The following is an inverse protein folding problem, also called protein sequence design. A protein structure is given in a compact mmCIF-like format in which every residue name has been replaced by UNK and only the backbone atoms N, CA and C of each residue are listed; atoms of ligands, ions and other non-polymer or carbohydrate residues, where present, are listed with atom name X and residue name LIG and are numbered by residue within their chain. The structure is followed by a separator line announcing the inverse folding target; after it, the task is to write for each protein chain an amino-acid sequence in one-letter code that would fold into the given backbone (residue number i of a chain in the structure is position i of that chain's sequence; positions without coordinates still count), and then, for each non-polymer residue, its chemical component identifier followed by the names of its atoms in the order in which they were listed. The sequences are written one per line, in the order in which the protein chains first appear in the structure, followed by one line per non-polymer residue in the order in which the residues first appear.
data_IF_223228589504
#
_entry.id   IF_223228589504
#
_cell.length_a   1.000
_cell.length_b   1.000
_cell.length_c   1.000
_cell.angle_alpha   90.00
_cell.angle_beta   90.00
_cell.angle_gamma   90.00
#
_symmetry.space_group_name_H-M   'P 1'
#
loop_
_entity.id
_entity.type
_entity.pdbx_description
1 polymer ?
#
# COMPACT_ATOMS: atom_id res chain seq x y z
N UNK A 1 -11.95 -46.18 -27.90
CA UNK A 1 -10.30 -45.74 -27.95
C UNK A 1 -10.36 -44.81 -29.88
N UNK A 2 -11.19 -45.11 -30.78
CA UNK A 2 -11.11 -44.32 -31.75
C UNK A 2 -11.62 -42.94 -31.86
N UNK A 3 -12.42 -42.48 -30.93
CA UNK A 3 -13.43 -41.07 -30.94
C UNK A 3 -11.77 -40.38 -30.21
N UNK A 4 -10.92 -40.71 -29.57
CA UNK A 4 -9.73 -40.09 -29.08
C UNK A 4 -8.68 -39.83 -29.70
N UNK A 5 -8.39 -40.52 -30.63
CA UNK A 5 -7.53 -40.59 -31.78
C UNK A 5 -7.37 -39.20 -32.79
N UNK A 6 -9.05 -38.75 -33.58
CA UNK A 6 -9.73 -38.37 -34.16
C UNK A 6 -9.31 -36.98 -34.13
N UNK A 7 -9.73 -36.33 -32.69
CA UNK A 7 -9.54 -35.29 -31.65
C UNK A 7 -7.79 -34.75 -32.06
N UNK A 8 -7.07 -35.27 -31.47
CA UNK A 8 -4.91 -34.98 -31.57
C UNK A 8 -5.03 -34.66 -33.30
N UNK A 9 -5.55 -35.47 -33.54
CA UNK A 9 -4.94 -35.23 -35.16
C UNK A 9 -5.21 -34.37 -35.90
N UNK A 10 -6.63 -33.97 -36.05
CA UNK A 10 -7.10 -32.36 -35.69
C UNK A 10 -6.17 -31.67 -35.11
N UNK A 11 -5.78 -31.60 -33.87
CA UNK A 11 -5.46 -30.31 -33.12
C UNK A 11 -3.99 -30.33 -33.86
N UNK A 12 -3.09 -31.08 -34.44
CA UNK A 12 -1.40 -31.63 -34.38
C UNK A 12 -1.98 -30.90 -36.05
N UNK A 13 -2.96 -31.47 -37.11
CA UNK A 13 -2.83 -30.54 -38.54
C UNK A 13 -3.04 -29.28 -38.58
N UNK A 14 -3.99 -28.63 -37.11
CA UNK A 14 -4.27 -27.24 -37.28
C UNK A 14 -2.74 -26.72 -36.90
N UNK A 15 -2.01 -27.06 -35.91
CA UNK A 15 -0.57 -26.35 -35.52
C UNK A 15 0.47 -26.61 -36.16
N UNK A 16 0.47 -27.62 -37.53
CA UNK A 16 1.15 -27.47 -38.53
C UNK A 16 0.71 -26.62 -39.51
N UNK A 17 0.21 -26.52 -39.69
CA UNK A 17 -0.78 -25.21 -40.76
C UNK A 17 -0.76 -24.24 -39.90
N UNK A 18 -0.27 -23.84 -38.88
CA UNK A 18 0.23 -22.50 -38.40
C UNK A 18 1.73 -22.15 -38.33
N UNK A 19 2.38 -23.56 -38.54
CA UNK A 19 3.73 -23.36 -38.56
C UNK A 19 4.20 -23.25 -39.98
N UNK A 20 4.05 -23.72 -41.23
CA UNK A 20 3.92 -23.73 -42.29
C UNK A 20 3.59 -22.65 -43.54
N UNK A 21 2.64 -21.60 -42.92
CA UNK A 21 2.02 -20.61 -43.48
C UNK A 21 3.03 -19.09 -43.24
N UNK A 22 4.31 -19.18 -42.59
CA UNK A 22 4.97 -18.07 -42.21
C UNK A 22 6.02 -17.77 -44.15
N UNK A 23 5.29 -17.11 -45.40
CA UNK A 23 5.84 -16.42 -45.86
C UNK A 23 5.31 -15.17 -46.35
N UNK A 24 4.09 -14.92 -45.86
CA UNK A 24 3.50 -13.44 -46.32
C UNK A 24 2.92 -12.35 -44.98
N UNK A 25 4.34 -11.88 -44.71
CA UNK A 25 4.34 -11.16 -43.58
C UNK A 25 3.65 -9.82 -43.90
N UNK A 26 2.03 -9.56 -43.78
CA UNK A 26 2.19 -8.21 -43.68
C UNK A 26 0.27 -8.61 -43.31
N UNK A 27 -0.15 -9.53 -43.76
CA UNK A 27 -2.02 -9.78 -43.67
C UNK A 27 -2.43 -10.81 -42.41
N UNK A 28 -1.13 -12.00 -41.90
CA UNK A 28 -1.63 -12.05 -40.89
C UNK A 28 -1.17 -11.59 -40.01
N UNK A 29 -0.74 -10.59 -39.48
CA UNK A 29 0.22 -9.71 -38.04
C UNK A 29 -1.40 -9.30 -37.82
N UNK A 30 -1.90 -8.42 -38.79
CA UNK A 30 -3.35 -8.25 -38.38
C UNK A 30 -4.43 -9.15 -38.04
N UNK A 31 -4.50 -9.93 -38.85
CA UNK A 31 -5.56 -11.00 -38.99
C UNK A 31 -5.09 -11.58 -36.79
N UNK A 32 -4.46 -11.84 -36.65
CA UNK A 32 -3.94 -12.57 -35.47
C UNK A 32 -4.39 -11.50 -34.81
N UNK A 33 -3.60 -10.07 -34.29
CA UNK A 33 -3.96 -9.05 -33.67
C UNK A 33 -5.89 -8.82 -33.42
N UNK A 34 -6.62 -8.52 -34.74
CA UNK A 34 -7.63 -8.96 -33.97
C UNK A 34 -8.23 -10.34 -33.70
N UNK A 35 -7.96 -11.40 -34.09
CA UNK A 35 -8.31 -12.49 -32.80
C UNK A 35 -8.26 -12.08 -31.76
N UNK A 36 -6.96 -11.71 -31.44
CA UNK A 36 -6.19 -11.65 -29.93
C UNK A 36 -6.59 -10.51 -29.11
N UNK A 37 -7.58 -9.77 -29.18
CA UNK A 37 -8.24 -8.85 -29.14
C UNK A 37 -9.36 -8.91 -27.90
N UNK A 38 -10.22 -9.67 -28.68
CA UNK A 38 -11.45 -10.16 -27.65
C UNK A 38 -10.21 -10.54 -25.90
N UNK A 39 -9.51 -11.96 -26.18
CA UNK A 39 -8.80 -12.35 -25.09
C UNK A 39 -8.18 -10.96 -24.22
N UNK A 40 -7.34 -10.36 -24.82
CA UNK A 40 -6.90 -9.15 -24.33
C UNK A 40 -8.01 -8.56 -23.48
N UNK A 41 -8.70 -8.00 -23.95
CA UNK A 41 -9.88 -7.01 -23.62
C UNK A 41 -10.63 -7.82 -22.32
N UNK A 42 -10.86 -9.72 -22.22
CA UNK A 42 -10.95 -9.88 -20.97
C UNK A 42 -10.07 -10.65 -19.90
N UNK A 43 -9.01 -10.84 -20.39
CA UNK A 43 -8.06 -10.43 -19.13
C UNK A 43 -7.53 -9.11 -18.75
N UNK A 44 -7.93 -7.81 -19.28
CA UNK A 44 -7.41 -6.82 -18.90
C UNK A 44 -8.87 -6.37 -17.77
N UNK A 45 -10.30 -6.60 -17.81
CA UNK A 45 -11.09 -6.82 -17.29
C UNK A 45 -11.19 -7.93 -16.02
N UNK A 46 -10.80 -8.78 -16.56
CA UNK A 46 -10.26 -9.83 -14.92
C UNK A 46 -9.17 -8.83 -14.23
N UNK A 47 -8.15 -8.22 -14.51
CA UNK A 47 -7.85 -7.64 -14.03
C UNK A 47 -7.99 -6.49 -13.36
N UNK A 48 -8.54 -5.60 -13.70
CA UNK A 48 -9.48 -4.39 -13.39
C UNK A 48 -10.17 -4.92 -12.12
N UNK A 49 -11.08 -6.20 -12.53
CA UNK A 49 -12.10 -6.57 -11.15
C UNK A 49 -11.35 -7.33 -9.96
N UNK A 50 -9.94 -7.93 -10.40
CA UNK A 50 -9.50 -8.38 -8.89
C UNK A 50 -9.00 -7.32 -8.20
N UNK A 51 -8.23 -6.03 -8.84
CA UNK A 51 -7.55 -4.81 -8.33
C UNK A 51 -8.77 -4.12 -7.49
N UNK A 52 -10.58 -4.18 -8.40
CA UNK A 52 -11.35 -3.75 -7.35
C UNK A 52 -11.73 -4.62 -6.23
N UNK A 53 -11.66 -5.96 -6.30
CA UNK A 53 -12.29 -6.65 -5.25
C UNK A 53 -11.38 -6.38 -4.24
N UNK A 54 -9.75 -7.11 -4.23
CA UNK A 54 -8.84 -6.92 -3.15
C UNK A 54 -8.81 -5.28 -2.95
N UNK A 55 -8.60 -4.09 -3.59
CA UNK A 55 -8.54 -3.17 -3.04
C UNK A 55 -9.80 -2.33 -1.75
N UNK A 56 -10.79 -2.85 -2.49
CA UNK A 56 -12.11 -3.06 -1.70
C UNK A 56 -12.06 -3.62 -0.53
N UNK A 57 -11.55 -5.06 -0.19
CA UNK A 57 -11.68 -6.13 0.63
C UNK A 57 -10.37 -5.21 1.48
N UNK A 58 -9.55 -4.70 0.95
CA UNK A 58 -8.57 -4.20 2.13
C UNK A 58 -9.08 -2.85 2.81
N UNK A 59 -9.66 -1.79 1.95
CA UNK A 59 -10.14 -1.09 2.50
C UNK A 59 -11.05 -1.40 3.66
N UNK A 60 -11.98 -2.28 3.57
CA UNK A 60 -13.37 -3.23 4.45
C UNK A 60 -12.17 -3.50 5.61
N UNK A 61 -11.21 -4.31 5.61
CA UNK A 61 -10.29 -5.21 6.58
C UNK A 61 -9.30 -3.74 7.46
N UNK A 62 -9.13 -2.84 6.61
CA UNK A 62 -8.69 -1.67 7.24
C UNK A 62 -9.43 -0.91 7.96
N UNK A 63 -10.41 -0.62 8.05
CA UNK A 63 -11.94 0.00 8.84
C UNK A 63 -11.86 -0.91 9.84
N UNK A 64 -12.03 -2.13 9.86
CA UNK A 64 -13.01 -2.99 10.59
C UNK A 64 -11.57 -3.58 12.03
N UNK A 65 -10.27 -3.20 11.39
CA UNK A 65 -9.02 -3.53 12.21
C UNK A 65 -9.07 -2.64 13.50
N UNK A 66 -9.17 -2.51 14.81
CA UNK A 66 -9.20 -2.29 16.28
C UNK A 66 -7.86 -1.44 16.42
N UNK A 67 -7.70 0.11 16.34
CA UNK A 67 -6.76 1.09 16.43
C UNK A 67 -5.52 0.86 17.57
N UNK A 68 -6.30 0.30 18.73
CA UNK A 68 -5.57 0.08 19.94
C UNK A 68 -4.58 -1.62 19.76
N UNK A 69 -4.64 -2.12 18.80
CA UNK A 69 -3.89 -3.39 18.56
C UNK A 69 -2.65 -3.10 17.91
N UNK A 70 -2.58 -1.88 17.80
CA UNK A 70 -0.96 -1.13 16.60
C UNK A 70 -0.28 -0.77 17.57
N UNK A 71 0.44 -1.49 17.62
CA UNK A 71 1.77 -1.12 18.74
C UNK A 71 2.96 -0.37 17.61
N UNK A 72 3.14 0.31 17.31
CA UNK A 72 4.27 1.33 16.60
C UNK A 72 5.84 1.01 16.88
N UNK A 73 5.99 0.38 18.41
CA UNK A 73 7.49 0.07 18.60
C UNK A 73 7.57 -1.52 18.50
N UNK A 74 7.14 -1.33 18.17
CA UNK A 74 7.02 -3.24 17.37
C UNK A 74 7.71 -3.48 16.53
N UNK A 75 8.59 -4.45 16.12
CA UNK A 75 9.61 -4.88 15.11
C UNK A 75 9.42 -4.52 13.89
N UNK A 76 8.17 -5.12 13.16
CA UNK A 76 7.59 -4.98 11.94
C UNK A 76 7.59 -3.05 11.41
N UNK A 77 6.84 -2.49 12.48
CA UNK A 77 6.53 -1.11 12.46
C UNK A 77 8.02 -0.27 12.80
N UNK A 78 8.45 -0.66 13.46
CA UNK A 78 9.97 0.18 13.51
C UNK A 78 11.09 0.67 12.15
N UNK A 79 11.59 1.49 11.86
CA UNK A 79 12.50 1.75 11.26
C UNK A 79 13.48 0.77 11.15
N UNK A 80 13.92 0.16 10.04
CA UNK A 80 14.96 -0.75 9.80
C UNK A 80 16.33 0.49 9.85
N UNK A 81 17.22 -0.60 10.04
CA UNK A 81 18.50 -0.30 10.54
C UNK A 81 18.92 0.71 9.02
N UNK A 82 18.98 -0.09 7.76
CA UNK A 82 18.96 0.43 6.52
C UNK A 82 18.40 1.44 6.01
N UNK A 83 17.10 1.69 6.75
CA UNK A 83 16.01 3.00 6.41
C UNK A 83 16.57 3.80 7.02
N UNK A 84 17.68 4.04 8.10
CA UNK A 84 18.13 5.54 8.69
C UNK A 84 16.65 6.06 8.75
N UNK A 85 16.27 5.75 9.80
CA UNK A 85 14.67 7.07 10.09
C UNK A 85 13.96 7.14 8.99
N UNK A 86 14.20 6.72 8.07
CA UNK A 86 13.32 7.25 6.56
C UNK A 86 14.24 8.04 5.44
N UNK A 87 15.68 7.97 6.16
CA UNK A 87 16.37 9.60 5.27
C UNK A 87 16.93 8.29 3.48
N UNK A 88 16.89 7.16 3.85
CA UNK A 88 17.07 6.64 2.57
C UNK A 88 15.79 6.89 1.37
N UNK A 89 14.62 7.14 1.97
CA UNK A 89 13.62 7.76 1.20
C UNK A 89 13.47 8.64 0.41
N UNK A 90 14.51 9.77 0.96
CA UNK A 90 14.60 10.92 0.34
C UNK A 90 15.50 11.09 -0.73
N UNK A 91 16.41 10.05 -1.06
CA UNK A 91 17.20 9.77 -1.54
C UNK A 91 16.53 9.57 -3.16
N UNK A 92 15.55 8.47 -2.98
CA UNK A 92 14.31 8.12 -4.25
C UNK A 92 13.41 9.34 -4.41
N UNK A 93 13.23 10.78 -3.71
CA UNK A 93 13.13 11.78 -3.85
C UNK A 93 11.30 11.78 -3.38
N UNK A 94 11.16 10.84 -2.31
CA UNK A 94 9.66 11.12 -1.93
C UNK A 94 9.32 12.37 -1.65
N UNK A 95 9.79 13.39 -1.07
CA UNK A 95 9.38 14.59 -0.66
C UNK A 95 8.45 15.33 -2.21
N UNK A 96 9.10 14.63 -3.43
CA UNK A 96 8.65 15.34 -4.58
C UNK A 96 7.64 14.83 -5.16
N UNK A 97 6.72 13.26 -4.94
CA UNK A 97 6.06 12.14 -5.20
C UNK A 97 4.82 11.83 -4.25
N UNK A 98 5.14 11.86 -3.22
CA UNK A 98 4.00 11.71 -1.98
C UNK A 98 3.15 12.26 -1.71
N UNK A 99 3.09 13.81 -2.25
CA UNK A 99 1.38 14.15 -2.25
C UNK A 99 0.95 14.55 -3.15
N UNK A 100 1.14 13.68 -4.46
CA UNK A 100 0.55 13.49 -5.77
C UNK A 100 -0.16 12.11 -5.73
N UNK A 101 0.41 11.00 -4.76
CA UNK A 101 -0.27 10.06 -4.83
C UNK A 101 -1.50 10.17 -3.88
N UNK A 102 -2.47 9.46 -4.46
CA UNK A 102 -3.85 9.99 -3.99
C UNK A 102 -4.03 8.83 -2.41
N UNK A 103 -3.61 9.56 -1.53
CA UNK A 103 -3.60 9.10 0.23
C UNK A 103 -5.05 9.40 0.65
N UNK A 104 -5.77 8.06 0.51
CA UNK A 104 -6.99 7.80 1.71
C UNK A 104 -6.68 8.05 3.02
N UNK A 105 -5.45 8.22 3.24
CA UNK A 105 -5.30 8.87 4.85
C UNK A 105 -5.62 10.57 4.80
N UNK A 106 -5.32 10.87 3.88
CA UNK A 106 -5.97 12.37 3.47
C UNK A 106 -7.48 12.83 3.52
N UNK A 107 -8.24 12.07 3.64
CA UNK A 107 -9.45 11.86 3.17
C UNK A 107 -9.93 11.40 5.02
N UNK A 108 -9.90 10.78 5.77
CA UNK A 108 -9.76 10.33 6.73
C UNK A 108 -9.69 11.70 7.99
N UNK A 109 -8.01 11.88 7.42
CA UNK A 109 -7.34 13.25 8.43
C UNK A 109 -8.34 14.49 8.09
N UNK A 110 -9.18 14.18 6.73
CA UNK A 110 -9.51 15.94 6.36
C UNK A 110 -11.13 15.05 7.25
N UNK A 111 -11.68 14.42 7.69
CA UNK A 111 -13.19 13.80 8.24
C UNK A 111 -12.69 14.03 9.63
N UNK A 112 -11.65 13.88 10.23
CA UNK A 112 -11.43 14.02 11.48
C UNK A 112 -10.60 15.25 11.70
N UNK A 113 -10.23 16.25 11.08
CA UNK A 113 -9.91 17.74 10.91
C UNK A 113 -11.12 18.44 11.11
N UNK A 114 -12.17 18.13 10.43
CA UNK A 114 -13.81 18.97 10.96
C UNK A 114 -13.87 19.09 12.54
N UNK A 115 -13.87 17.58 12.94
CA UNK A 115 -13.93 17.15 14.27
C UNK A 115 -13.14 17.87 15.62
N UNK A 116 -11.61 17.94 15.34
CA UNK A 116 -10.78 18.22 15.93
C UNK A 116 -10.21 19.81 15.41
N UNK A 117 -11.14 20.72 14.90
CA UNK A 117 -10.44 22.38 15.00
C UNK A 117 -9.94 22.81 15.74
N UNK A 118 -8.47 23.05 16.55
CA UNK A 118 -8.19 23.52 17.23
C UNK A 118 -6.99 22.62 18.34
N UNK A 119 -6.20 21.84 17.92
CA UNK A 119 -4.74 21.35 18.93
C UNK A 119 -4.66 20.26 17.92
N UNK A 120 -3.10 20.80 17.75
CA UNK A 120 -1.99 19.37 17.25
C UNK A 120 -2.22 19.02 18.69
N UNK A 121 -3.02 17.97 19.31
CA UNK A 121 -2.92 17.05 20.90
C UNK A 121 -2.04 16.42 20.36
N UNK A 122 -1.61 15.70 21.63
CA UNK A 122 -1.10 14.28 21.43
C UNK A 122 -1.53 13.13 21.07
N UNK A 123 -2.81 13.35 21.35
CA UNK A 123 -3.30 12.19 21.42
C UNK A 123 -4.06 12.04 19.44
N UNK A 124 -3.74 13.38 19.09
CA UNK A 124 -3.95 13.52 17.43
C UNK A 124 -2.69 12.78 16.27
N UNK A 125 -1.46 13.29 17.17
CA UNK A 125 -0.01 12.90 17.02
C UNK A 125 -0.82 11.10 17.10
N UNK A 126 -0.63 10.95 17.82
CA UNK A 126 -1.02 8.95 18.45
C UNK A 126 -1.57 8.70 16.96
N UNK A 127 -2.52 8.80 17.16
CA UNK A 127 -3.56 8.11 16.25
C UNK A 127 -3.16 8.09 14.15
N UNK A 128 -2.86 9.60 14.84
CA UNK A 128 -1.49 9.28 13.11
C UNK A 128 -0.48 8.49 12.57
N UNK A 129 0.02 8.17 13.85
CA UNK A 129 1.11 7.21 13.62
C UNK A 129 0.37 5.67 13.70
N UNK A 130 -0.65 5.34 14.41
CA UNK A 130 -1.31 4.17 14.38
C UNK A 130 -2.34 3.54 13.24
N UNK A 131 -2.81 5.21 12.63
CA UNK A 131 -3.03 5.12 11.02
C UNK A 131 -2.19 4.72 10.15
N UNK A 132 -1.07 5.38 10.15
CA UNK A 132 0.19 5.07 9.19
C UNK A 132 0.66 3.15 9.31
N UNK A 133 0.30 2.80 10.52
CA UNK A 133 0.96 1.24 10.70
C UNK A 133 -0.57 0.50 10.33
N UNK A 134 -1.34 0.65 10.48
CA UNK A 134 -2.86 0.20 9.92
C UNK A 134 -2.57 0.18 8.07
N UNK A 135 -2.02 1.21 7.91
CA UNK A 135 -2.01 1.53 6.29
C UNK A 135 -0.85 0.49 5.73
N UNK A 136 -0.10 0.74 6.49
CA UNK A 136 1.77 -0.33 5.98
C UNK A 136 0.94 -1.73 5.90
N UNK A 137 0.36 -2.23 7.06
CA UNK A 137 -0.35 -3.17 7.08
C UNK A 137 -0.92 -4.00 5.49
N UNK A 138 -2.10 -3.12 5.58
CA UNK A 138 -3.37 -3.50 4.66
C UNK A 138 -2.23 -3.32 3.16
N UNK A 139 -1.07 -2.23 2.90
CA UNK A 139 -0.56 -2.18 2.01
C UNK A 139 0.21 -3.45 1.58
N UNK A 140 0.94 -4.32 2.65
CA UNK A 140 2.09 -5.53 2.83
C UNK A 140 0.60 -6.31 2.49
N UNK A 141 -0.74 -6.27 3.12
CA UNK A 141 -1.14 -8.04 2.97
C UNK A 141 -1.97 -7.45 1.19
N UNK A 142 -2.11 -6.99 0.88
CA UNK A 142 -2.54 -6.43 -0.82
C UNK A 142 -0.73 -6.64 -1.58
N UNK A 143 0.10 -6.80 -0.94
CA UNK A 143 1.14 -7.58 -1.90
C UNK A 143 1.58 -8.65 -1.70
N UNK A 144 0.84 -9.24 -0.71
CA UNK A 144 1.15 -10.74 -0.14
C UNK A 144 0.25 -11.34 -1.08
N UNK A 145 -0.87 -11.25 -1.58
CA UNK A 145 -2.25 -11.65 -1.80
C UNK A 145 -2.29 -11.39 -3.38
N UNK A 146 -0.88 -10.64 -3.91
CA UNK A 146 -1.39 -10.60 -5.12
C UNK A 146 -0.40 -11.69 -6.29
N UNK A 147 -0.17 -12.81 -5.73
CA UNK A 147 -0.24 -13.85 -6.63
C UNK A 147 -1.34 -14.41 -7.06
N UNK A 148 -2.69 -13.80 -6.49
CA UNK A 148 -3.97 -14.12 -7.10
C UNK A 148 -4.12 -14.09 -8.50
N UNK A 149 -3.55 -12.99 -8.77
CA UNK A 149 -3.48 -12.78 -10.39
C UNK A 149 -3.01 -13.86 -11.60
N UNK A 150 -1.95 -14.69 -11.03
CA UNK A 150 -1.56 -15.85 -11.43
C UNK A 150 -2.26 -17.11 -11.51
N UNK A 151 -3.21 -16.89 -10.55
CA UNK A 151 -4.47 -18.32 -10.48
C UNK A 151 -5.43 -17.83 -11.07
N UNK A 152 -6.31 -16.49 -11.35
CA UNK A 152 -7.27 -16.25 -11.61
C UNK A 152 -6.89 -15.54 -13.15
N UNK A 153 -5.95 -15.11 -13.83
CA UNK A 153 -5.87 -14.63 -14.90
C UNK A 153 -4.76 -15.43 -16.42
N UNK A 154 -5.48 -16.38 -17.16
CA UNK A 154 -4.40 -17.19 -17.69
C UNK A 154 -3.01 -16.42 -18.36
N UNK A 155 -2.11 -17.00 -18.30
CA UNK A 155 -0.81 -17.05 -19.05
C UNK A 155 0.39 -15.79 -18.51
N UNK A 156 0.64 -15.06 -19.31
CA UNK A 156 2.00 -13.69 -19.26
C UNK A 156 0.81 -12.66 -18.14
N UNK A 157 -0.45 -12.51 -18.71
CA UNK A 157 -1.56 -11.25 -18.32
C UNK A 157 -1.42 -11.50 -16.67
N UNK A 158 -1.88 -12.83 -16.03
CA UNK A 158 -1.62 -12.78 -14.83
C UNK A 158 -0.16 -12.24 -14.18
N UNK A 159 0.65 -12.99 -14.35
CA UNK A 159 1.96 -12.30 -13.84
C UNK A 159 2.15 -10.38 -14.43
N UNK A 160 1.67 -9.77 -15.28
CA UNK A 160 1.83 -8.03 -15.60
C UNK A 160 0.75 -8.06 -14.47
N UNK A 161 -0.27 -8.28 -14.18
CA UNK A 161 -1.51 -7.92 -13.10
C UNK A 161 -0.96 -8.11 -11.71
N UNK A 162 -0.03 -9.07 -11.21
CA UNK A 162 0.47 -9.24 -10.26
C UNK A 162 1.75 -7.79 -9.65
N UNK A 163 2.33 -8.15 -11.09
CA UNK A 163 3.28 -7.09 -11.11
C UNK A 163 3.26 -5.81 -10.83
N UNK A 164 2.04 -5.39 -11.78
CA UNK A 164 1.19 -4.03 -11.65
C UNK A 164 0.45 -4.01 -10.19
N UNK A 165 -0.13 -5.00 -9.77
CA UNK A 165 -0.63 -4.58 -8.19
C UNK A 165 0.45 -4.15 -7.36
N UNK A 166 1.71 -4.80 -7.00
CA UNK A 166 3.02 -5.34 -6.09
C UNK A 166 3.23 -3.73 -6.69
N UNK A 167 3.80 -3.21 -7.53
CA UNK A 167 4.38 -2.08 -7.87
C UNK A 167 3.05 -0.89 -7.73
N UNK A 168 2.60 -0.61 -7.62
CA UNK A 168 0.93 0.02 -6.81
C UNK A 168 0.87 0.10 -5.40
N UNK A 169 1.20 -1.16 -4.69
CA UNK A 169 1.21 -0.73 -3.37
C UNK A 169 2.65 -0.33 -2.91
N UNK A 170 3.42 -0.65 -3.10
CA UNK A 170 4.87 -0.49 -2.89
C UNK A 170 4.66 1.35 -2.46
N UNK A 171 4.67 2.44 -3.24
CA UNK A 171 4.63 3.75 -2.94
C UNK A 171 3.87 3.85 -1.50
N UNK A 172 3.11 3.17 -1.31
CA UNK A 172 2.12 3.41 0.12
C UNK A 172 2.77 3.06 1.33
N UNK A 173 3.27 1.90 0.90
CA UNK A 173 3.76 1.60 2.52
C UNK A 173 5.17 1.84 2.50
N UNK A 174 5.93 2.48 1.04
CA UNK A 174 6.77 3.38 1.68
C UNK A 174 6.75 4.77 2.23
N UNK A 175 5.38 5.14 1.75
CA UNK A 175 5.29 6.85 2.99
C UNK A 175 4.64 6.54 4.23
N UNK A 176 4.02 5.29 4.52
CA UNK A 176 3.71 5.09 5.64
C UNK A 176 5.08 5.01 6.52
N UNK A 177 6.10 4.44 5.80
CA UNK A 177 7.27 3.73 6.88
C UNK A 177 8.22 5.42 6.73
N UNK A 178 8.18 5.95 5.74
CA UNK A 178 9.17 7.53 5.50
C UNK A 178 8.06 8.27 6.86
N UNK A 179 7.14 8.33 6.80
CA UNK A 179 5.67 9.37 7.52
C UNK A 179 6.04 9.18 9.43
N UNK A 180 6.09 7.80 9.32
CA UNK A 180 5.80 7.35 10.63
C UNK A 180 7.27 7.96 11.97
N UNK A 181 8.29 7.73 11.46
CA UNK A 181 9.29 8.22 12.72
C UNK A 181 9.46 9.44 12.71
N UNK A 182 8.94 10.22 11.96
CA UNK A 182 8.88 12.26 11.99
C UNK A 182 7.24 12.23 12.77
N UNK A 183 6.60 11.82 12.56
CA UNK A 183 5.48 11.65 13.84
C UNK A 183 6.28 11.02 15.26
N UNK A 184 6.50 10.54 15.18
CA UNK A 184 7.16 9.60 16.52
C UNK A 184 8.06 10.76 17.15
N UNK A 185 8.76 11.68 16.76
CA UNK A 185 9.68 12.10 16.74
C UNK A 185 9.15 13.26 17.14
N UNK A 186 8.03 13.91 16.72
CA UNK A 186 7.46 15.04 17.13
C UNK A 186 6.41 14.63 18.17
N UNK A 187 5.81 13.46 18.47
CA UNK A 187 5.55 13.16 19.20
C UNK A 187 6.49 13.32 20.66
N UNK A 188 7.05 12.51 20.73
CA UNK A 188 8.59 12.89 21.74
C UNK A 188 8.73 14.27 22.18
N UNK A 189 8.84 14.91 21.42
CA UNK A 189 8.79 16.44 21.46
C UNK A 189 7.75 17.24 22.11
N UNK A 190 6.64 17.02 21.98
CA UNK A 190 5.44 17.54 22.28
C UNK A 190 6.05 16.69 24.03
N UNK A 191 6.11 15.35 24.00
CA UNK A 191 5.82 14.74 25.48
C UNK A 191 7.13 15.26 26.60
N UNK A 192 8.13 15.34 25.97
CA UNK A 192 9.42 16.20 26.41
C UNK A 192 9.28 17.59 26.96
N UNK A 193 8.39 18.36 25.73
CA UNK A 193 7.59 19.90 26.38
C UNK A 193 6.80 19.84 27.36
N UNK A 194 5.81 19.39 28.20
CA UNK A 194 5.06 18.37 28.73
C UNK A 194 5.69 18.07 30.22
N UNK A 195 6.66 17.33 30.39
CA UNK A 195 7.63 16.70 31.05
C UNK A 195 8.43 18.48 31.28
N UNK A 196 8.98 19.04 31.05
CA UNK A 196 9.70 20.15 31.43
C UNK A 196 8.80 21.13 31.90
N UNK A 197 7.65 21.78 31.39
CA UNK A 197 6.60 22.72 32.19
C UNK A 197 6.20 21.76 33.57
N UNK A 198 5.83 20.89 33.33
CA UNK A 198 5.60 20.25 34.60
C UNK A 198 6.51 20.26 35.75
N UNK A 199 7.82 19.64 35.29
CA UNK A 199 8.92 20.48 36.61
C UNK A 199 9.04 21.29 37.23
N UNK A 200 8.59 22.60 35.78
CA UNK A 200 9.32 24.37 36.43
C UNK A 200 7.59 24.25 37.35
N UNK A 201 6.51 24.28 36.81
CA UNK A 201 5.36 24.21 37.91
C UNK A 201 5.58 23.69 38.85
N UNK A 202 5.98 22.30 39.10
CA UNK A 202 6.10 22.24 40.71
C UNK A 202 7.19 22.47 41.65
N UNK A 203 8.34 22.71 40.80
CA UNK A 203 9.46 23.81 41.55
C UNK A 203 8.90 25.14 41.74
N UNK A 204 7.94 25.77 40.81
CA UNK A 204 7.64 26.97 41.44
C UNK A 204 6.75 26.69 42.39
N UNK A 205 5.83 25.95 42.57
CA UNK A 205 4.95 25.39 43.72
C UNK A 205 5.96 25.39 45.12
N UNK A 206 6.59 24.11 44.98
CA UNK A 206 7.73 24.37 46.57
C UNK A 206 8.08 25.52 46.58
N UNK A 207 8.64 26.12 45.97
CA UNK A 207 9.69 27.54 46.53
C UNK A 207 8.40 28.24 47.15
N UNK A 208 7.15 28.79 46.42
CA UNK A 208 6.36 29.34 47.13
C UNK A 208 5.73 29.13 48.61
N UNK A 209 5.79 27.44 48.85
CA UNK A 209 5.25 26.88 49.89
C UNK A 209 6.53 27.07 51.18
N UNK A 210 7.31 27.11 50.34
CA UNK A 210 8.64 27.55 51.47
C UNK A 210 9.12 29.15 51.84
N UNK A 211 8.37 29.88 51.11
CA UNK A 211 8.26 31.24 51.38
C UNK A 211 6.94 31.74 52.62
N UNK A 212 6.22 30.76 52.32
CA UNK A 212 4.69 30.90 53.08
C UNK A 212 4.92 30.44 54.74
N UNK A 213 5.94 29.62 55.03
CA UNK A 213 6.15 28.56 55.65
C UNK A 213 7.32 29.27 56.65
N UNK A 214 7.75 30.75 56.23
CA UNK A 214 8.92 31.66 56.84
C UNK A 214 7.86 32.95 57.67
#
# INVERSE_FOLDING_TARGET
MVRYERRTKGQFALACRYYTGSVTGGKNVLAHFFQSLPRLVEQLFQILLIFAVLGSSMFFIGMAIPRDRFDYTNAFYRPWKWERNGAIYEKLGIKKWKDRVPDMSKFVTRMYRKKLSGLRSKEHIRQLIVETCCAELIHVLSMLLSPIFMVLVAGRAGIVGMVLHVLGNVPFAIIQRYNRPRLVEILERIEQAEARAAGTARTVVSKAAEETAR
#
